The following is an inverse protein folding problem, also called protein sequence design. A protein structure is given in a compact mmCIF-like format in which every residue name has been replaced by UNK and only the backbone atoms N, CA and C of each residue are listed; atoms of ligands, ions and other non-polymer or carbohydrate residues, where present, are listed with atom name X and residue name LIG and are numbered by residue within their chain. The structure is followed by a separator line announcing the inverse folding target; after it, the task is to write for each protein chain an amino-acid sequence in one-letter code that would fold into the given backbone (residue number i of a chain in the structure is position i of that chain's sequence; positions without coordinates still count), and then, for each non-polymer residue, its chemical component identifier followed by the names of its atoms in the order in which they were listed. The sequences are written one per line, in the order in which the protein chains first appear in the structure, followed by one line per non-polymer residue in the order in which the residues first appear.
data_IF_985523953075
#
_entry.id   IF_985523953075
#
_cell.length_a   1.000
_cell.length_b   1.000
_cell.length_c   1.000
_cell.angle_alpha   90.00
_cell.angle_beta   90.00
_cell.angle_gamma   90.00
#
_symmetry.space_group_name_H-M   'P 1'
#
loop_
_entity.id
_entity.type
_entity.pdbx_description
1 polymer ?
2 water ?
#
# COMPACT_ATOMS: atom_id res chain seq x y z
N UNK A 2 -14.26 -2.53 9.20
CA UNK A 2 -15.41 -2.95 8.38
C UNK A 2 -14.96 -3.65 7.10
N UNK A 3 -15.74 -3.45 6.00
CA UNK A 3 -15.50 -3.99 4.65
C UNK A 3 -14.01 -4.19 4.37
N UNK A 4 -13.52 -5.43 4.26
CA UNK A 4 -12.07 -5.63 4.07
C UNK A 4 -11.55 -5.10 2.74
N UNK A 5 -12.40 -5.08 1.70
CA UNK A 5 -12.08 -4.55 0.38
C UNK A 5 -13.25 -3.67 -0.05
N UNK A 6 -12.94 -2.42 -0.42
CA UNK A 6 -13.89 -1.59 -1.14
C UNK A 6 -13.37 -1.30 -2.55
N UNK A 7 -14.27 -0.89 -3.43
CA UNK A 7 -13.96 -0.64 -4.84
C UNK A 7 -14.53 0.70 -5.25
N UNK A 8 -13.83 1.44 -6.11
CA UNK A 8 -14.36 2.70 -6.58
C UNK A 8 -14.03 2.86 -8.06
N UNK A 9 -14.95 3.51 -8.79
CA UNK A 9 -14.70 3.91 -10.17
C UNK A 9 -14.11 5.30 -10.16
N UNK A 10 -13.02 5.49 -10.89
CA UNK A 10 -12.44 6.80 -11.12
C UNK A 10 -12.54 7.13 -12.60
N UNK A 11 -13.22 8.24 -12.94
CA UNK A 11 -13.31 8.74 -14.32
C UNK A 11 -12.14 9.68 -14.63
N UNK A 12 -11.64 9.61 -15.87
CA UNK A 12 -10.66 10.57 -16.38
C UNK A 12 -11.28 11.40 -17.49
N UNK A 13 -10.80 12.62 -17.64
CA UNK A 13 -11.29 13.48 -18.71
C UNK A 13 -10.68 13.10 -20.04
N UNK A 14 -9.49 12.52 -20.02
CA UNK A 14 -8.82 12.14 -21.26
C UNK A 14 -7.76 11.09 -20.93
N UNK A 15 -7.24 10.47 -21.97
CA UNK A 15 -6.41 9.29 -21.81
C UNK A 15 -4.98 9.63 -21.41
N UNK A 16 -4.53 10.84 -21.73
CA UNK A 16 -3.19 11.27 -21.33
C UNK A 16 -3.01 11.21 -19.82
N UNK A 17 -4.06 11.59 -19.08
CA UNK A 17 -3.99 11.57 -17.62
C UNK A 17 -3.76 10.14 -17.14
N UNK A 18 -4.50 9.17 -17.70
CA UNK A 18 -4.25 7.77 -17.38
C UNK A 18 -2.84 7.37 -17.74
N UNK A 19 -2.33 7.87 -18.86
CA UNK A 19 -0.97 7.51 -19.21
C UNK A 19 0.01 8.08 -18.19
N UNK A 20 -0.27 9.29 -17.68
CA UNK A 20 0.59 9.86 -16.64
C UNK A 20 0.49 9.04 -15.36
N UNK A 21 -0.74 8.73 -14.93
CA UNK A 21 -0.95 7.90 -13.76
C UNK A 21 -0.26 6.55 -13.90
N UNK A 22 -0.39 5.92 -15.07
CA UNK A 22 0.15 4.58 -15.22
C UNK A 22 1.66 4.57 -15.06
N UNK A 23 2.33 5.61 -15.55
CA UNK A 23 3.79 5.63 -15.53
C UNK A 23 4.37 6.29 -14.29
N UNK A 24 3.69 7.29 -13.73
CA UNK A 24 4.20 7.93 -12.52
C UNK A 24 3.65 7.33 -11.25
N UNK A 25 2.54 6.57 -11.32
CA UNK A 25 1.97 5.88 -10.17
C UNK A 25 1.31 6.82 -9.21
N UNK A 26 0.53 7.77 -9.72
CA UNK A 26 -0.17 8.76 -8.90
C UNK A 26 -1.54 9.01 -9.48
N UNK A 27 -2.41 9.57 -8.65
CA UNK A 27 -3.69 10.05 -9.14
C UNK A 27 -4.08 11.24 -8.29
N UNK A 28 -5.10 11.96 -8.73
CA UNK A 28 -5.67 12.99 -7.87
C UNK A 28 -7.13 13.13 -8.29
N UNK A 29 -7.98 13.46 -7.33
CA UNK A 29 -9.39 13.54 -7.61
C UNK A 29 -9.97 14.75 -6.91
N UNK A 30 -11.29 14.94 -7.11
CA UNK A 30 -12.07 16.06 -6.57
C UNK A 30 -12.04 16.06 -5.05
N UNK A 31 -12.49 17.10 -4.37
CA UNK A 31 -12.44 17.04 -2.91
C UNK A 31 -13.62 16.27 -2.33
N UNK A 32 -14.81 16.35 -2.95
CA UNK A 32 -15.95 15.53 -2.55
C UNK A 32 -15.50 14.10 -2.30
N UNK A 33 -14.57 13.63 -3.15
CA UNK A 33 -14.08 12.26 -3.17
C UNK A 33 -12.84 12.02 -2.33
N UNK A 34 -12.12 13.08 -1.95
CA UNK A 34 -10.99 12.88 -1.04
C UNK A 34 -11.46 12.34 0.30
N UNK A 35 -12.55 12.90 0.84
CA UNK A 35 -13.06 12.46 2.15
C UNK A 35 -13.51 11.00 2.11
N UNK A 36 -14.25 10.63 1.06
CA UNK A 36 -14.70 9.26 0.85
C UNK A 36 -13.51 8.30 0.73
N UNK A 37 -12.53 8.63 -0.12
CA UNK A 37 -11.44 7.70 -0.40
C UNK A 37 -10.53 7.49 0.81
N UNK A 38 -10.26 8.56 1.58
CA UNK A 38 -9.45 8.43 2.80
C UNK A 38 -10.12 7.49 3.81
N UNK A 39 -11.35 7.81 4.25
CA UNK A 39 -12.04 6.93 5.20
C UNK A 39 -12.04 5.48 4.70
N UNK A 40 -12.14 5.29 3.39
CA UNK A 40 -11.96 3.97 2.81
C UNK A 40 -10.53 3.47 2.95
N UNK A 41 -9.53 4.35 2.93
CA UNK A 41 -8.15 3.89 2.95
C UNK A 41 -7.80 3.28 4.29
N UNK A 42 -8.30 3.87 5.38
CA UNK A 42 -7.97 3.40 6.72
C UNK A 42 -8.84 2.21 7.09
N UNK A 43 -10.12 2.27 6.78
CA UNK A 43 -11.05 1.22 7.18
C UNK A 43 -10.77 -0.09 6.43
N UNK A 44 -10.65 -0.03 5.11
CA UNK A 44 -10.47 -1.23 4.30
C UNK A 44 -9.01 -1.67 4.25
N UNK A 45 -8.84 -2.99 4.23
CA UNK A 45 -7.51 -3.59 3.98
C UNK A 45 -6.99 -3.18 2.61
N UNK A 46 -7.87 -3.15 1.60
CA UNK A 46 -7.48 -2.77 0.24
C UNK A 46 -8.60 -2.01 -0.43
N UNK A 47 -8.24 -0.87 -1.00
CA UNK A 47 -9.12 -0.05 -1.83
C UNK A 47 -8.67 -0.24 -3.28
N UNK A 48 -9.58 -0.65 -4.15
CA UNK A 48 -9.30 -0.74 -5.58
C UNK A 48 -9.92 0.44 -6.29
N UNK A 49 -9.17 1.02 -7.22
CA UNK A 49 -9.67 2.06 -8.10
C UNK A 49 -9.73 1.48 -9.52
N UNK A 50 -10.91 1.48 -10.11
CA UNK A 50 -11.09 1.08 -11.51
C UNK A 50 -11.27 2.35 -12.32
N UNK A 51 -10.53 2.46 -13.43
CA UNK A 51 -10.41 3.68 -14.22
C UNK A 51 -11.20 3.62 -15.53
N UNK A 52 -11.71 4.77 -15.96
CA UNK A 52 -12.40 4.89 -17.24
C UNK A 52 -12.33 6.35 -17.69
N UNK A 53 -11.74 6.59 -18.87
CA UNK A 53 -11.85 7.89 -19.51
C UNK A 53 -13.30 8.17 -19.86
N UNK A 54 -13.74 9.41 -19.69
CA UNK A 54 -15.14 9.75 -19.96
C UNK A 54 -15.45 9.58 -21.44
N UNK A 55 -16.57 8.90 -21.71
CA UNK A 55 -17.05 8.69 -23.07
C UNK A 55 -16.09 7.94 -23.97
N UNK A 56 -15.22 7.10 -23.41
CA UNK A 56 -14.27 6.35 -24.22
C UNK A 56 -14.75 4.93 -24.54
N UNK A 57 -15.77 4.45 -23.84
CA UNK A 57 -16.22 3.07 -24.04
C UNK A 57 -15.26 1.98 -23.59
N UNK A 58 -14.26 2.31 -22.77
CA UNK A 58 -13.36 1.35 -22.14
C UNK A 58 -13.15 1.73 -20.68
N UNK A 59 -12.93 0.72 -19.83
CA UNK A 59 -12.15 0.88 -18.61
C UNK A 59 -10.68 0.70 -18.93
N UNK A 60 -9.86 1.67 -18.57
CA UNK A 60 -8.44 1.55 -18.86
C UNK A 60 -7.68 0.91 -17.73
N UNK A 61 -8.22 -0.09 -17.05
CA UNK A 61 -7.45 -0.81 -16.05
C UNK A 61 -7.75 -0.35 -14.65
N UNK A 62 -7.11 -1.01 -13.69
CA UNK A 62 -7.45 -0.73 -12.31
C UNK A 62 -6.18 -0.77 -11.48
N UNK A 63 -6.25 -0.14 -10.32
CA UNK A 63 -5.08 0.05 -9.49
C UNK A 63 -5.52 -0.08 -8.06
N UNK A 64 -4.56 -0.21 -7.16
CA UNK A 64 -4.85 -0.16 -5.73
C UNK A 64 -4.41 1.20 -5.22
N UNK A 65 -5.09 1.69 -4.18
CA UNK A 65 -4.79 3.00 -3.60
C UNK A 65 -3.71 2.83 -2.53
N UNK A 66 -2.53 3.41 -2.76
CA UNK A 66 -1.32 3.12 -1.99
C UNK A 66 -1.02 4.14 -0.89
N UNK A 67 -1.56 5.35 -0.95
CA UNK A 67 -1.39 6.30 0.14
C UNK A 67 -2.68 7.07 0.34
N UNK A 68 -2.62 8.00 1.27
CA UNK A 68 -3.77 8.84 1.52
C UNK A 68 -3.62 10.15 0.77
N UNK A 69 -4.61 11.01 0.93
CA UNK A 69 -4.67 12.27 0.20
C UNK A 69 -4.36 13.38 1.17
N UNK A 70 -3.07 13.64 1.37
CA UNK A 70 -2.64 14.69 2.27
C UNK A 70 -3.20 16.06 1.95
N UNK A 71 -4.16 16.49 2.74
CA UNK A 71 -4.69 17.84 2.59
C UNK A 71 -4.36 18.63 3.86
N UNK A 72 -3.06 18.66 4.16
CA UNK A 72 -2.50 19.56 5.15
C UNK A 72 -3.06 20.96 4.96
N UNK A 73 -3.33 21.63 6.08
CA UNK A 73 -3.96 22.95 6.14
C UNK A 73 -3.21 24.01 5.32
N UNK A 74 -2.05 23.64 4.70
CA UNK A 74 -0.86 24.61 4.51
C UNK A 74 -0.81 24.58 2.94
N UNK A 80 -3.36 22.32 -7.40
CA UNK A 80 -2.35 23.39 -7.35
C UNK A 80 -1.18 23.04 -6.42
N UNK A 81 0.04 23.18 -6.93
CA UNK A 81 1.22 22.78 -6.18
C UNK A 81 1.25 21.30 -5.82
N UNK A 82 0.80 20.41 -6.72
CA UNK A 82 0.69 18.96 -6.47
C UNK A 82 -0.20 18.65 -5.28
N UNK A 83 -1.17 19.52 -5.02
CA UNK A 83 -2.07 19.30 -3.91
C UNK A 83 -3.03 18.17 -4.20
N UNK A 84 -3.13 17.24 -3.24
CA UNK A 84 -4.11 16.19 -3.33
C UNK A 84 -3.70 15.05 -4.21
N UNK A 85 -2.41 14.92 -4.46
CA UNK A 85 -1.89 13.81 -5.22
C UNK A 85 -1.66 12.64 -4.27
N UNK A 86 -2.02 11.43 -4.70
CA UNK A 86 -1.81 10.27 -3.85
C UNK A 86 -1.20 9.15 -4.68
N UNK A 87 -0.75 8.10 -3.98
CA UNK A 87 -0.04 7.00 -4.62
C UNK A 87 -1.03 5.96 -5.12
N UNK A 88 -0.83 5.48 -6.33
CA UNK A 88 -1.61 4.36 -6.83
C UNK A 88 -0.63 3.33 -7.35
N UNK A 89 -1.04 2.06 -7.24
CA UNK A 89 -0.26 0.93 -7.70
C UNK A 89 -1.14 0.26 -8.74
N UNK A 90 -0.78 0.44 -10.01
CA UNK A 90 -1.55 -0.20 -11.07
C UNK A 90 -1.35 -1.71 -10.98
N UNK A 91 -2.45 -2.43 -11.10
CA UNK A 91 -2.42 -3.87 -11.18
C UNK A 91 -2.54 -4.35 -12.61
N UNK A 92 -3.53 -3.82 -13.32
CA UNK A 92 -3.74 -4.11 -14.71
C UNK A 92 -3.96 -2.79 -15.44
N UNK A 93 -3.20 -2.59 -16.52
CA UNK A 93 -3.24 -1.39 -17.33
C UNK A 93 -3.87 -1.62 -18.72
N UNK A 94 -4.44 -2.80 -18.95
CA UNK A 94 -5.00 -3.13 -20.25
C UNK A 94 -6.45 -2.63 -20.37
N UNK A 95 -6.82 -2.15 -21.56
CA UNK A 95 -8.17 -1.64 -21.79
C UNK A 95 -9.20 -2.77 -21.85
N UNK A 96 -10.34 -2.54 -21.23
CA UNK A 96 -11.45 -3.50 -21.19
C UNK A 96 -12.67 -2.83 -21.75
N UNK A 97 -13.24 -3.25 -22.87
CA UNK A 97 -14.45 -2.61 -23.40
C UNK A 97 -15.65 -2.79 -22.49
N UNK A 98 -16.58 -1.85 -22.58
CA UNK A 98 -17.77 -1.89 -21.75
C UNK A 98 -18.63 -3.13 -22.03
N UNK A 99 -18.50 -3.71 -23.23
CA UNK A 99 -19.32 -4.86 -23.59
C UNK A 99 -19.08 -6.04 -22.65
N UNK A 100 -17.83 -6.25 -22.21
CA UNK A 100 -17.53 -7.37 -21.34
C UNK A 100 -18.21 -7.24 -19.97
N UNK A 101 -18.61 -6.03 -19.57
CA UNK A 101 -19.20 -5.82 -18.25
C UNK A 101 -20.68 -5.53 -18.31
N UNK A 102 -21.30 -5.59 -19.50
CA UNK A 102 -22.68 -5.11 -19.65
C UNK A 102 -23.62 -5.80 -18.66
N UNK A 103 -23.38 -7.08 -18.36
CA UNK A 103 -24.22 -7.83 -17.43
C UNK A 103 -24.01 -7.43 -15.98
N UNK A 104 -22.98 -6.62 -15.67
CA UNK A 104 -22.61 -6.30 -14.28
C UNK A 104 -23.36 -5.07 -13.81
N UNK A 105 -24.10 -5.23 -12.72
CA UNK A 105 -25.00 -4.21 -12.21
C UNK A 105 -24.60 -3.80 -10.80
N UNK A 106 -24.75 -2.51 -10.50
CA UNK A 106 -24.29 -1.93 -9.25
C UNK A 106 -25.49 -1.68 -8.33
N UNK A 107 -25.78 -2.57 -7.38
CA UNK A 107 -26.91 -2.32 -6.46
C UNK A 107 -26.81 -1.03 -5.66
N UNK A 108 -25.62 -0.45 -5.53
CA UNK A 108 -25.46 0.81 -4.81
C UNK A 108 -25.65 2.03 -5.71
N UNK A 109 -25.79 1.86 -7.03
CA UNK A 109 -26.06 2.91 -7.99
C UNK A 109 -27.34 2.59 -8.78
N UNK A 110 -28.42 2.28 -8.05
CA UNK A 110 -29.77 2.04 -8.63
C UNK A 110 -29.79 0.82 -9.57
N UNK A 111 -29.06 -0.24 -9.22
CA UNK A 111 -28.82 -1.38 -10.10
C UNK A 111 -28.51 -0.98 -11.56
N UNK A 112 -27.90 0.19 -11.77
CA UNK A 112 -27.47 0.58 -13.11
C UNK A 112 -26.20 -0.19 -13.48
N UNK A 113 -25.85 -0.19 -14.76
CA UNK A 113 -24.64 -0.89 -15.17
C UNK A 113 -23.42 -0.17 -14.59
N UNK A 114 -22.46 -0.96 -14.09
CA UNK A 114 -21.24 -0.39 -13.52
C UNK A 114 -20.58 0.57 -14.49
N UNK A 115 -20.71 0.30 -15.78
CA UNK A 115 -20.21 1.18 -16.84
C UNK A 115 -20.76 2.61 -16.75
N UNK A 116 -21.92 2.80 -16.11
CA UNK A 116 -22.50 4.12 -15.87
C UNK A 116 -22.22 4.54 -14.43
N UNK A 117 -21.11 5.20 -14.19
CA UNK A 117 -20.79 5.62 -12.84
C UNK A 117 -20.22 7.03 -12.87
N UNK A 118 -20.73 7.90 -11.99
CA UNK A 118 -20.04 9.18 -11.81
C UNK A 118 -18.64 8.93 -11.25
N UNK A 119 -17.83 9.98 -11.25
CA UNK A 119 -16.50 9.85 -10.65
C UNK A 119 -16.58 9.57 -9.15
N UNK A 120 -15.83 8.56 -8.70
CA UNK A 120 -15.80 8.22 -7.30
C UNK A 120 -16.92 7.33 -6.80
N UNK A 121 -17.62 6.64 -7.71
CA UNK A 121 -18.77 5.81 -7.36
C UNK A 121 -18.27 4.51 -6.73
N UNK A 122 -18.73 4.20 -5.51
CA UNK A 122 -18.30 2.94 -4.90
C UNK A 122 -19.14 1.80 -5.46
N UNK A 123 -18.46 0.71 -5.80
CA UNK A 123 -19.08 -0.51 -6.30
C UNK A 123 -19.37 -1.43 -5.12
N UNK A 124 -20.55 -2.04 -5.15
CA UNK A 124 -20.86 -3.07 -4.19
C UNK A 124 -19.80 -4.16 -4.30
N UNK A 125 -19.36 -4.76 -3.19
CA UNK A 125 -18.12 -5.58 -3.26
C UNK A 125 -18.23 -6.81 -4.13
N UNK A 126 -19.32 -7.59 -4.05
CA UNK A 126 -19.47 -8.71 -4.97
C UNK A 126 -19.29 -8.26 -6.41
N UNK A 127 -20.01 -7.21 -6.84
CA UNK A 127 -19.92 -6.84 -8.24
C UNK A 127 -18.57 -6.21 -8.58
N UNK A 128 -17.96 -5.44 -7.68
CA UNK A 128 -16.58 -5.02 -7.89
C UNK A 128 -15.67 -6.20 -8.14
N UNK A 129 -15.82 -7.25 -7.35
CA UNK A 129 -14.97 -8.42 -7.47
C UNK A 129 -15.05 -9.04 -8.86
N UNK A 130 -16.27 -9.23 -9.38
CA UNK A 130 -16.44 -9.82 -10.71
C UNK A 130 -15.91 -8.88 -11.78
N UNK A 131 -16.11 -7.57 -11.56
CA UNK A 131 -15.54 -6.58 -12.47
C UNK A 131 -14.04 -6.76 -12.62
N UNK A 132 -13.35 -7.03 -11.51
CA UNK A 132 -11.92 -7.27 -11.59
C UNK A 132 -11.59 -8.61 -12.26
N UNK A 133 -12.40 -9.66 -12.06
CA UNK A 133 -12.10 -10.96 -12.67
C UNK A 133 -12.17 -10.94 -14.19
N UNK A 134 -12.81 -9.93 -14.79
CA UNK A 134 -12.93 -9.89 -16.25
C UNK A 134 -11.60 -9.64 -16.92
N UNK A 135 -10.69 -8.99 -16.22
CA UNK A 135 -9.36 -8.75 -16.76
C UNK A 135 -8.56 -10.03 -16.96
N UNK A 136 -8.91 -11.10 -16.24
CA UNK A 136 -8.21 -12.38 -16.42
C UNK A 136 -8.40 -12.94 -17.83
N UNK A 137 -9.54 -12.62 -18.48
CA UNK A 137 -9.73 -12.94 -19.91
C UNK A 137 -8.60 -12.37 -20.78
N UNK A 138 -8.11 -11.16 -20.45
CA UNK A 138 -7.13 -10.45 -21.26
C UNK A 138 -5.71 -10.81 -20.83
N UNK A 139 -4.83 -11.13 -21.79
CA UNK A 139 -3.40 -11.32 -21.52
C UNK A 139 -2.65 -9.99 -21.43
N UNK B 2 16.01 6.08 -8.33
CA UNK B 2 15.15 5.74 -7.19
C UNK B 2 14.90 4.21 -7.07
N UNK B 3 15.27 3.62 -5.92
CA UNK B 3 15.35 2.15 -5.74
C UNK B 3 13.97 1.50 -5.61
N UNK B 4 13.61 0.52 -6.45
CA UNK B 4 12.20 0.07 -6.49
C UNK B 4 11.76 -0.74 -5.25
N UNK B 5 12.69 -1.20 -4.40
CA UNK B 5 12.34 -1.79 -3.11
C UNK B 5 13.47 -1.54 -2.10
N UNK B 6 13.14 -0.92 -0.97
CA UNK B 6 14.08 -0.70 0.12
C UNK B 6 13.62 -1.45 1.36
N UNK B 7 14.57 -1.83 2.19
CA UNK B 7 14.30 -2.62 3.38
C UNK B 7 14.76 -1.87 4.62
N UNK B 8 13.96 -1.94 5.68
CA UNK B 8 14.27 -1.24 6.93
C UNK B 8 14.00 -2.13 8.13
N UNK B 9 14.78 -1.93 9.18
CA UNK B 9 14.68 -2.71 10.42
C UNK B 9 13.98 -1.85 11.46
N UNK B 10 12.76 -2.25 11.82
CA UNK B 10 12.04 -1.64 12.93
C UNK B 10 12.34 -2.46 14.18
N UNK B 11 12.40 -1.78 15.33
CA UNK B 11 12.66 -2.44 16.61
C UNK B 11 11.66 -1.96 17.64
N UNK B 12 11.10 -2.90 18.41
CA UNK B 12 10.08 -2.61 19.42
C UNK B 12 10.61 -2.94 20.81
N UNK B 13 10.18 -2.15 21.79
CA UNK B 13 10.70 -2.32 23.15
C UNK B 13 10.23 -3.61 23.79
N UNK B 14 8.95 -3.97 23.61
CA UNK B 14 8.43 -5.16 24.25
C UNK B 14 7.61 -5.99 23.28
N UNK B 15 7.36 -7.24 23.65
CA UNK B 15 6.56 -8.10 22.78
C UNK B 15 5.11 -7.65 22.75
N UNK B 16 4.64 -6.91 23.75
CA UNK B 16 3.29 -6.38 23.72
C UNK B 16 3.06 -5.50 22.50
N UNK B 17 3.81 -4.39 22.41
CA UNK B 17 3.60 -3.37 21.37
C UNK B 17 3.60 -4.01 19.99
N UNK B 18 4.43 -5.03 19.79
CA UNK B 18 4.36 -5.82 18.56
C UNK B 18 2.96 -6.40 18.34
N UNK B 19 2.37 -6.98 19.38
CA UNK B 19 1.09 -7.65 19.20
C UNK B 19 0.02 -6.66 18.79
N UNK B 20 -0.02 -5.49 19.43
CA UNK B 20 -0.99 -4.47 19.01
C UNK B 20 -0.76 -4.13 17.54
N UNK B 21 0.50 -3.98 17.15
CA UNK B 21 0.82 -3.71 15.76
C UNK B 21 0.21 -4.78 14.86
N UNK B 22 0.46 -6.06 15.19
CA UNK B 22 0.01 -7.13 14.31
C UNK B 22 -1.51 -7.19 14.20
N UNK B 23 -2.23 -6.83 15.27
CA UNK B 23 -3.69 -6.91 15.24
C UNK B 23 -4.32 -5.67 14.64
N UNK B 24 -3.71 -4.50 14.82
CA UNK B 24 -4.32 -3.30 14.28
C UNK B 24 -3.75 -2.91 12.93
N UNK B 25 -2.60 -3.45 12.55
CA UNK B 25 -1.93 -3.02 11.32
C UNK B 25 -1.39 -1.61 11.36
N UNK B 26 -0.78 -1.20 12.48
CA UNK B 26 -0.25 0.14 12.65
C UNK B 26 1.15 0.09 13.28
N UNK B 27 1.86 1.20 13.16
CA UNK B 27 3.14 1.36 13.82
C UNK B 27 3.36 2.85 14.01
N UNK B 28 4.37 3.19 14.80
CA UNK B 28 4.91 4.54 14.81
C UNK B 28 6.38 4.42 15.17
N UNK B 29 7.15 5.48 14.88
CA UNK B 29 8.59 5.39 15.03
C UNK B 29 9.16 6.76 15.42
N UNK B 30 10.49 6.80 15.52
CA UNK B 30 11.17 8.00 15.99
C UNK B 30 11.20 9.05 14.89
N UNK B 31 10.95 10.32 15.24
CA UNK B 31 10.92 11.38 14.22
C UNK B 31 12.11 11.40 13.29
N UNK B 32 13.27 10.98 13.79
CA UNK B 32 14.44 10.86 12.91
C UNK B 32 14.15 9.90 11.77
N UNK B 33 13.33 8.86 12.01
CA UNK B 33 13.05 7.86 11.00
C UNK B 33 11.84 8.19 10.15
N UNK B 34 10.97 9.05 10.64
CA UNK B 34 9.83 9.47 9.84
C UNK B 34 10.28 10.05 8.50
N UNK B 35 11.18 11.05 8.54
CA UNK B 35 11.68 11.65 7.31
C UNK B 35 12.40 10.62 6.44
N UNK B 36 13.06 9.65 7.08
CA UNK B 36 13.70 8.58 6.31
C UNK B 36 12.67 7.68 5.65
N UNK B 37 11.68 7.22 6.42
CA UNK B 37 10.68 6.30 5.89
C UNK B 37 9.75 7.00 4.90
N UNK B 38 9.41 8.27 5.16
CA UNK B 38 8.57 9.00 4.21
C UNK B 38 9.28 9.20 2.88
N UNK B 39 10.56 9.57 2.91
CA UNK B 39 11.30 9.66 1.65
C UNK B 39 11.22 8.32 0.90
N UNK B 40 11.48 7.22 1.61
CA UNK B 40 11.51 5.92 0.94
C UNK B 40 10.14 5.54 0.39
N UNK B 41 9.09 5.87 1.14
CA UNK B 41 7.73 5.47 0.75
C UNK B 41 7.40 5.92 -0.66
N UNK B 42 7.80 7.14 -0.99
CA UNK B 42 7.61 7.76 -2.29
C UNK B 42 8.66 7.31 -3.30
N UNK B 43 9.93 7.24 -2.89
CA UNK B 43 11.00 6.86 -3.81
C UNK B 43 10.74 5.50 -4.45
N UNK B 44 10.01 4.62 -3.76
CA UNK B 44 10.08 3.18 -4.00
C UNK B 44 8.69 2.57 -4.08
N UNK B 45 8.56 1.59 -4.99
CA UNK B 45 7.33 0.81 -5.08
C UNK B 45 6.99 0.17 -3.74
N UNK B 46 7.92 -0.61 -3.17
CA UNK B 46 7.71 -1.26 -1.89
C UNK B 46 8.71 -0.72 -0.89
N UNK B 47 8.30 -0.74 0.37
CA UNK B 47 9.19 -0.50 1.51
C UNK B 47 8.89 -1.62 2.50
N UNK B 48 9.85 -2.50 2.74
CA UNK B 48 9.65 -3.57 3.71
C UNK B 48 10.11 -3.13 5.09
N UNK B 49 9.40 -3.58 6.12
CA UNK B 49 9.78 -3.33 7.52
C UNK B 49 9.82 -4.67 8.25
N UNK B 50 11.02 -5.09 8.65
CA UNK B 50 11.20 -6.31 9.44
C UNK B 50 11.36 -5.91 10.90
N UNK B 51 10.80 -6.71 11.79
CA UNK B 51 10.58 -6.31 13.17
C UNK B 51 11.33 -7.22 14.14
N UNK B 52 11.99 -6.62 15.13
CA UNK B 52 12.59 -7.36 16.23
C UNK B 52 12.40 -6.62 17.55
N UNK B 53 12.16 -7.38 18.62
CA UNK B 53 11.95 -6.81 19.95
C UNK B 53 13.25 -6.89 20.73
N UNK B 54 13.66 -5.78 21.35
CA UNK B 54 14.82 -5.65 22.24
C UNK B 54 15.95 -6.68 22.04
N UNK B 55 15.86 -7.80 22.77
CA UNK B 55 16.73 -8.94 22.54
C UNK B 55 15.96 -10.11 21.95
N UNK B 56 14.66 -10.15 22.28
CA UNK B 56 13.69 -11.19 21.93
C UNK B 56 14.26 -12.60 21.81
N UNK B 57 14.77 -12.92 20.62
CA UNK B 57 15.28 -14.23 20.26
C UNK B 57 14.99 -14.47 18.78
N UNK B 58 14.18 -13.57 18.23
CA UNK B 58 13.62 -13.79 16.90
C UNK B 58 13.51 -12.46 16.17
N UNK B 59 13.17 -12.60 14.89
CA UNK B 59 12.56 -11.56 14.08
C UNK B 59 11.07 -11.84 14.02
N UNK B 60 10.27 -11.01 14.68
CA UNK B 60 8.83 -11.27 14.79
C UNK B 60 8.06 -10.98 13.50
N UNK B 61 8.70 -11.14 12.35
CA UNK B 61 8.02 -10.99 11.08
C UNK B 61 8.37 -9.67 10.39
N UNK B 62 7.86 -9.54 9.17
CA UNK B 62 7.98 -8.28 8.45
C UNK B 62 6.61 -7.86 7.92
N UNK B 63 6.58 -6.63 7.43
CA UNK B 63 5.37 -5.99 6.95
C UNK B 63 5.74 -5.08 5.80
N UNK B 64 4.77 -4.36 5.26
CA UNK B 64 5.01 -3.39 4.21
C UNK B 64 4.47 -2.04 4.66
N UNK B 65 5.28 -1.00 4.49
CA UNK B 65 4.84 0.34 4.85
C UNK B 65 3.70 0.76 3.93
N UNK B 66 2.52 1.00 4.50
CA UNK B 66 1.32 1.15 3.69
C UNK B 66 0.70 2.53 3.77
N UNK B 67 1.38 3.50 4.35
CA UNK B 67 0.88 4.87 4.36
C UNK B 67 2.01 5.77 4.84
N UNK B 68 1.82 7.07 4.65
CA UNK B 68 2.81 7.98 5.20
C UNK B 68 2.55 8.27 6.66
N UNK B 69 3.56 8.87 7.26
CA UNK B 69 3.53 9.37 8.62
C UNK B 69 3.17 10.84 8.57
N UNK B 70 2.07 11.22 9.21
CA UNK B 70 1.67 12.61 9.20
C UNK B 70 2.62 13.52 9.98
N UNK B 71 2.28 14.82 9.98
CA UNK B 71 2.98 15.87 10.75
C UNK B 71 1.96 16.95 11.18
N UNK B 79 4.24 11.34 19.12
CA UNK B 79 3.96 11.99 20.40
C UNK B 79 2.62 11.51 21.04
N UNK B 80 1.51 12.08 20.58
CA UNK B 80 0.18 11.78 21.14
C UNK B 80 -0.89 11.91 20.04
N UNK B 81 -2.16 11.91 20.46
CA UNK B 81 -3.30 11.91 19.56
C UNK B 81 -3.21 10.98 18.36
N UNK B 82 -2.45 9.87 18.48
CA UNK B 82 -2.12 8.94 17.39
C UNK B 82 -1.16 9.55 16.38
N UNK B 83 -0.30 10.47 16.81
CA UNK B 83 0.60 11.17 15.90
C UNK B 83 1.77 10.28 15.46
N UNK B 84 2.09 10.35 14.16
CA UNK B 84 3.07 9.44 13.59
C UNK B 84 2.57 8.03 13.36
N UNK B 85 1.31 7.74 13.74
CA UNK B 85 0.77 6.42 13.49
C UNK B 85 0.57 6.26 11.99
N UNK B 86 1.10 5.17 11.46
CA UNK B 86 1.03 4.89 10.04
C UNK B 86 0.71 3.42 9.83
N UNK B 87 -0.02 3.15 8.75
CA UNK B 87 -0.46 1.81 8.42
C UNK B 87 0.68 0.93 7.98
N UNK B 88 0.69 -0.32 8.46
CA UNK B 88 1.57 -1.36 7.98
C UNK B 88 0.74 -2.61 7.69
N UNK B 89 1.12 -3.36 6.67
CA UNK B 89 0.39 -4.56 6.25
C UNK B 89 1.30 -5.74 6.53
N UNK B 90 0.97 -6.52 7.55
CA UNK B 90 1.87 -7.62 7.88
C UNK B 90 1.82 -8.68 6.80
N UNK B 91 2.99 -9.28 6.52
CA UNK B 91 3.12 -10.27 5.45
C UNK B 91 3.49 -11.65 6.01
N UNK B 92 4.30 -11.72 7.05
CA UNK B 92 4.48 -12.96 7.81
C UNK B 92 4.65 -12.57 9.27
N UNK B 93 3.82 -13.12 10.14
CA UNK B 93 3.91 -12.80 11.56
C UNK B 93 4.68 -13.86 12.36
N UNK B 94 5.07 -14.94 11.69
CA UNK B 94 5.85 -16.00 12.32
C UNK B 94 7.22 -15.48 12.75
N UNK B 95 7.57 -15.73 14.02
CA UNK B 95 8.88 -15.31 14.51
C UNK B 95 10.00 -16.12 13.88
N UNK B 96 11.12 -15.46 13.56
CA UNK B 96 12.26 -16.11 12.91
C UNK B 96 13.51 -15.99 13.77
N UNK B 97 14.03 -17.10 14.29
CA UNK B 97 15.18 -17.05 15.21
C UNK B 97 16.43 -16.45 14.57
N UNK B 98 17.25 -15.77 15.39
CA UNK B 98 18.46 -15.13 14.85
C UNK B 98 19.45 -16.16 14.31
N UNK B 99 19.50 -17.35 14.92
CA UNK B 99 20.49 -18.34 14.51
C UNK B 99 20.32 -18.64 13.01
N UNK B 100 19.08 -18.58 12.52
CA UNK B 100 18.73 -18.70 11.11
C UNK B 100 19.21 -17.53 10.27
N UNK B 101 19.83 -16.50 10.84
CA UNK B 101 20.25 -15.40 9.98
C UNK B 101 21.62 -14.85 10.34
N UNK B 102 22.44 -15.62 11.04
CA UNK B 102 23.80 -15.18 11.37
C UNK B 102 24.69 -15.11 10.13
N UNK B 103 24.25 -15.74 9.02
CA UNK B 103 24.97 -15.75 7.75
C UNK B 103 24.65 -14.55 6.87
N UNK B 104 23.95 -13.54 7.40
CA UNK B 104 23.63 -12.34 6.64
C UNK B 104 24.22 -11.12 7.36
N UNK B 105 24.89 -10.28 6.60
CA UNK B 105 25.53 -9.10 7.17
C UNK B 105 25.28 -7.89 6.28
N UNK B 106 24.93 -6.74 6.90
CA UNK B 106 24.49 -5.54 6.18
C UNK B 106 25.67 -4.73 5.77
N UNK B 107 26.12 -4.67 4.52
CA UNK B 107 27.29 -3.91 4.14
C UNK B 107 27.10 -2.40 4.37
N UNK B 108 25.87 -1.96 4.65
CA UNK B 108 25.58 -0.57 4.96
C UNK B 108 25.66 -0.31 6.45
N UNK B 109 25.91 -1.36 7.24
CA UNK B 109 26.09 -1.33 8.69
C UNK B 109 27.49 -1.83 9.07
N UNK B 110 28.47 -1.57 8.19
CA UNK B 110 29.84 -2.06 8.35
C UNK B 110 29.86 -3.59 8.44
N UNK B 111 29.40 -4.24 7.35
CA UNK B 111 28.94 -5.64 7.21
C UNK B 111 28.71 -6.43 8.51
N UNK B 112 28.18 -5.77 9.55
CA UNK B 112 27.71 -6.41 10.77
C UNK B 112 26.51 -7.31 10.53
N UNK B 113 26.47 -8.45 11.26
CA UNK B 113 25.34 -9.37 11.24
C UNK B 113 24.01 -8.62 11.33
N UNK B 114 23.08 -8.99 10.43
CA UNK B 114 21.87 -8.18 10.23
C UNK B 114 21.22 -7.85 11.57
N UNK B 115 21.19 -8.85 12.48
CA UNK B 115 20.60 -8.73 13.82
C UNK B 115 21.10 -7.48 14.57
N UNK B 116 22.42 -7.25 14.55
CA UNK B 116 22.99 -6.03 15.11
C UNK B 116 22.57 -4.83 14.27
N UNK B 117 21.51 -4.13 14.72
CA UNK B 117 20.98 -2.93 14.06
C UNK B 117 20.13 -2.07 15.02
N UNK B 118 20.34 -0.75 15.06
CA UNK B 118 19.42 0.14 15.78
C UNK B 118 18.07 0.22 15.05
N UNK B 119 17.05 0.73 15.73
CA UNK B 119 15.78 1.04 15.06
C UNK B 119 16.06 1.95 13.87
N UNK B 120 15.58 1.56 12.69
CA UNK B 120 15.72 2.38 11.50
C UNK B 120 16.83 2.02 10.54
N UNK B 121 17.55 0.93 10.78
CA UNK B 121 18.67 0.57 9.92
C UNK B 121 18.16 0.02 8.59
N UNK B 122 18.74 0.51 7.49
CA UNK B 122 18.43 0.01 6.15
C UNK B 122 19.37 -1.13 5.76
N UNK B 123 18.79 -2.28 5.42
CA UNK B 123 19.57 -3.39 4.91
C UNK B 123 19.85 -3.16 3.43
N UNK B 124 21.01 -3.62 2.98
CA UNK B 124 21.29 -3.57 1.55
C UNK B 124 20.23 -4.37 0.81
N UNK B 125 19.71 -3.87 -0.30
CA UNK B 125 18.55 -4.50 -0.95
C UNK B 125 18.74 -5.97 -1.34
N UNK B 126 19.97 -6.43 -1.57
CA UNK B 126 20.13 -7.86 -1.85
C UNK B 126 20.18 -8.67 -0.56
N UNK B 127 20.82 -8.13 0.49
CA UNK B 127 20.73 -8.73 1.81
C UNK B 127 19.29 -8.79 2.27
N UNK B 128 18.58 -7.67 2.16
CA UNK B 128 17.16 -7.64 2.34
C UNK B 128 16.44 -8.81 1.71
N UNK B 129 16.52 -8.95 0.37
CA UNK B 129 15.80 -10.04 -0.29
C UNK B 129 16.17 -11.40 0.30
N UNK B 130 17.44 -11.59 0.67
CA UNK B 130 17.82 -12.84 1.33
C UNK B 130 17.05 -13.01 2.64
N UNK B 131 17.18 -12.04 3.55
CA UNK B 131 16.58 -12.11 4.88
C UNK B 131 15.08 -12.37 4.81
N UNK B 132 14.39 -11.80 3.82
CA UNK B 132 12.97 -12.09 3.70
C UNK B 132 12.74 -13.55 3.34
N UNK B 133 13.58 -14.11 2.46
CA UNK B 133 13.33 -15.44 1.92
C UNK B 133 13.43 -16.52 2.97
N UNK B 134 13.98 -16.18 4.15
CA UNK B 134 14.19 -17.19 5.18
C UNK B 134 12.88 -17.58 5.84
N UNK B 135 11.89 -16.68 5.85
CA UNK B 135 10.58 -17.00 6.40
C UNK B 135 9.93 -18.15 5.63
N UNK B 136 10.30 -18.32 4.36
CA UNK B 136 9.87 -19.49 3.60
C UNK B 136 10.22 -20.78 4.35
N UNK B 137 11.45 -20.86 4.88
CA UNK B 137 11.95 -22.01 5.64
C UNK B 137 11.37 -22.06 7.05
N UNK B 138 10.07 -21.81 7.17
CA UNK B 138 9.40 -21.72 8.46
C UNK B 138 7.89 -21.84 8.20
N UNK B 139 7.13 -22.41 9.15
CA UNK B 139 5.68 -22.60 8.98
C UNK B 139 4.92 -21.30 8.70
#
# INVERSE_FOLDING_TARGET
GNMPVRYFIMKSSNLRNLEISQQKGIWSTTPSNERKLNRAFWESSIVYLVFSVQGSGHFQGFSRMSSEIGREKSQDWGSAGLGGVFKVEWIRKESLPFQFAHHLLNPWNDNKKVQISRDGQELEPLVGEQLLQLWERLPLG
GNMPVRYFIMKSSNLRNLEISQQKGIWSTTPSNERKLNRAFWESSIVYLVFSVQGSGHFQGFSRMSSEIGREKSQDWGSAGLGGVFKVEWIRKESLPFQFAHHLLNPWNDNKKVQISRDGQELEPLVGEQLLQLWERLPLG
#
